data_IF_709889122955
#
_entry.id   IF_709889122955
#
_cell.length_a   1.000
_cell.length_b   1.000
_cell.length_c   1.000
_cell.angle_alpha   90.00
_cell.angle_beta   90.00
_cell.angle_gamma   90.00
#
_symmetry.space_group_name_H-M   'P 1'
#
loop_
_entity.id
_entity.type
_entity.pdbx_description
1 polymer ?
#
# COMPACT_ATOMS: atom_id res chain seq x y z
N UNK A 1 -13.53 16.82 6.99
CA UNK A 1 -12.67 15.56 8.18
C UNK A 1 -11.57 15.09 7.27
N UNK A 2 -11.54 15.04 5.89
CA UNK A 2 -9.62 14.83 5.86
C UNK A 2 -8.60 16.08 5.96
N UNK A 3 -9.12 16.83 6.07
CA UNK A 3 -7.99 18.20 6.37
C UNK A 3 -6.84 17.89 7.70
N UNK A 4 -7.66 17.16 8.64
CA UNK A 4 -6.81 16.81 10.23
C UNK A 4 -6.12 15.64 9.75
N UNK A 5 -6.19 14.23 9.37
CA UNK A 5 -5.24 13.25 9.02
C UNK A 5 -4.18 13.88 8.86
N UNK A 6 -3.72 14.97 7.41
CA UNK A 6 -2.92 15.52 6.96
C UNK A 6 -2.20 16.18 7.84
N UNK A 7 -2.75 16.84 8.85
CA UNK A 7 -1.77 17.13 10.26
C UNK A 7 -1.34 16.23 10.99
N UNK A 8 -1.98 15.16 11.06
CA UNK A 8 -1.25 14.28 12.07
C UNK A 8 0.08 13.38 11.20
N UNK A 9 -0.36 12.94 10.40
CA UNK A 9 0.85 12.68 9.41
C UNK A 9 2.13 13.90 9.79
N UNK A 10 1.59 15.05 9.54
CA UNK A 10 2.93 16.03 9.71
C UNK A 10 3.60 15.71 11.39
N UNK A 11 2.77 15.76 12.40
CA UNK A 11 3.10 15.17 13.35
C UNK A 11 4.09 14.40 13.49
N UNK A 12 3.58 12.76 12.90
CA UNK A 12 4.45 11.79 12.97
C UNK A 12 5.41 12.08 12.41
N UNK A 13 5.92 12.03 10.92
CA UNK A 13 6.61 12.69 10.54
C UNK A 13 7.89 13.60 11.24
N UNK A 14 7.32 14.32 11.74
CA UNK A 14 8.55 15.66 12.28
C UNK A 14 9.18 15.28 13.94
N UNK A 15 7.37 15.03 14.59
CA UNK A 15 7.84 15.13 15.94
C UNK A 15 7.56 13.58 16.88
N UNK A 16 7.04 12.90 15.61
CA UNK A 16 7.02 11.41 16.39
C UNK A 16 5.71 11.13 17.49
N UNK A 17 5.25 12.05 17.51
CA UNK A 17 4.13 12.69 18.81
C UNK A 17 2.89 11.24 18.78
N UNK A 18 2.77 11.06 20.26
CA UNK A 18 1.89 9.90 20.04
C UNK A 18 2.00 8.52 19.65
N UNK A 19 3.22 8.28 19.01
CA UNK A 19 3.30 7.00 18.06
C UNK A 19 2.90 5.97 19.06
N UNK A 20 2.18 4.97 19.59
CA UNK A 20 1.94 4.07 19.88
C UNK A 20 2.27 2.57 19.44
N UNK A 21 3.07 2.68 18.33
CA UNK A 21 3.50 1.54 17.58
C UNK A 21 4.73 2.00 16.81
N UNK A 22 5.99 1.52 16.55
CA UNK A 22 6.72 1.41 15.82
C UNK A 22 6.99 -0.31 14.58
N UNK A 23 6.79 0.33 13.25
CA UNK A 23 7.10 -1.13 12.35
C UNK A 23 8.28 -1.20 11.99
N UNK A 24 8.84 -2.08 12.71
CA UNK A 24 10.44 -2.74 11.75
C UNK A 24 10.10 -3.51 10.72
N UNK A 25 10.92 -2.64 9.70
CA UNK A 25 10.87 -3.12 8.13
C UNK A 25 12.08 -3.25 7.90
N UNK A 26 12.85 -4.52 7.70
CA UNK A 26 14.44 -4.79 8.04
C UNK A 26 14.85 -4.03 8.88
N UNK A 27 15.97 -3.05 8.44
CA UNK A 27 16.44 -2.19 9.47
C UNK A 27 16.15 -0.88 9.24
N UNK A 28 14.68 -0.33 9.31
CA UNK A 28 13.87 0.94 9.22
C UNK A 28 13.22 0.85 10.21
N UNK A 29 12.98 1.74 11.32
CA UNK A 29 12.21 1.75 12.29
C UNK A 29 10.88 3.27 11.54
N UNK A 30 9.93 2.41 11.64
CA UNK A 30 8.28 3.39 11.31
C UNK A 30 7.43 3.64 12.49
N UNK A 31 7.44 4.95 13.05
CA UNK A 31 6.64 5.12 14.02
C UNK A 31 5.33 5.41 13.63
N UNK A 32 4.28 4.85 14.25
CA UNK A 32 2.92 5.42 13.80
C UNK A 32 2.30 4.83 14.69
N UNK A 33 0.49 5.12 14.04
CA UNK A 33 -0.56 5.09 15.37
C UNK A 33 -1.11 3.73 15.00
N UNK A 34 -1.67 3.14 16.01
CA UNK A 34 -2.08 1.77 15.92
C UNK A 34 -4.07 1.97 15.19
N UNK A 35 -4.00 2.97 16.12
CA UNK A 35 -5.75 3.34 15.37
C UNK A 35 -5.94 4.00 13.82
N UNK A 36 -4.52 4.73 13.67
CA UNK A 36 -4.66 4.92 12.07
C UNK A 36 -4.33 3.94 11.30
N UNK A 37 -3.46 2.74 11.16
CA UNK A 37 -3.06 1.72 10.27
C UNK A 37 -4.45 1.03 10.70
N UNK A 38 -5.37 0.33 11.74
CA UNK A 38 -6.31 -0.43 11.95
C UNK A 38 -7.45 0.26 11.24
N UNK A 39 -7.68 1.57 10.77
CA UNK A 39 -8.55 1.70 10.49
C UNK A 39 -8.75 2.16 8.78
N UNK A 40 -7.21 1.62 8.16
CA UNK A 40 -6.63 1.54 6.46
C UNK A 40 -6.96 0.02 6.77
N UNK A 41 -6.27 -0.45 7.40
CA UNK A 41 -6.01 -2.16 7.34
C UNK A 41 -6.69 -3.20 8.39
N UNK A 42 -7.68 -3.94 7.45
CA UNK A 42 -7.56 -5.19 7.97
C UNK A 42 -6.92 -6.23 8.91
N UNK A 43 -5.63 -6.46 8.19
CA UNK A 43 -4.78 -6.94 8.87
C UNK A 43 -4.63 -6.34 10.48
N UNK A 44 -3.91 -5.04 9.83
CA UNK A 44 -3.82 -3.77 10.87
C UNK A 44 -4.39 -4.32 12.75
N UNK A 45 -5.65 -3.85 11.58
CA UNK A 45 -7.44 -4.21 12.69
C UNK A 45 -7.01 -5.45 13.71
N UNK A 46 -6.89 -6.30 13.11
CA UNK A 46 -6.57 -7.65 13.96
C UNK A 46 -5.59 -7.49 14.84
N UNK A 47 -4.30 -7.69 14.23
CA UNK A 47 -3.10 -7.73 14.64
C UNK A 47 -3.39 -6.85 15.81
N UNK A 48 -4.07 -5.46 16.06
CA UNK A 48 -4.18 -4.95 17.27
C UNK A 48 -4.77 -5.27 18.11
N UNK A 49 -6.07 -5.64 17.73
CA UNK A 49 -7.03 -6.22 18.32
C UNK A 49 -7.59 -7.60 18.97
N UNK A 50 -6.50 -8.54 19.06
CA UNK A 50 -6.29 -9.85 19.06
C UNK A 50 -5.88 -9.48 20.51
N UNK A 51 -6.12 -10.76 21.43
CA UNK A 51 -5.27 -10.85 22.44
C UNK A 51 -3.81 -11.43 22.51
N UNK A 52 -3.15 -11.52 21.69
CA UNK A 52 -1.84 -12.03 21.38
C UNK A 52 -0.76 -11.35 21.71
N UNK A 53 0.62 -11.63 21.80
CA UNK A 53 1.48 -11.02 22.72
C UNK A 53 2.10 -9.81 21.51
N UNK A 54 1.71 -9.97 20.22
CA UNK A 54 2.12 -8.72 19.03
C UNK A 54 1.07 -7.87 19.18
N UNK A 55 -0.24 -7.84 19.55
CA UNK A 55 -0.95 -6.64 19.82
C UNK A 55 -0.84 -5.77 21.19
N UNK A 56 0.00 -6.37 22.23
CA UNK A 56 0.51 -5.58 22.92
C UNK A 56 2.45 -4.97 22.95
N UNK A 57 2.98 -5.26 21.99
CA UNK A 57 4.13 -5.25 21.69
C UNK A 57 4.31 -3.24 20.83
N UNK A 58 5.29 -3.21 21.43
CA UNK A 58 5.43 -1.79 20.86
C UNK A 58 6.16 -1.66 19.57
N UNK A 59 6.87 -2.30 19.53
CA UNK A 59 7.72 -2.80 18.31
C UNK A 59 7.12 -4.13 17.63
N UNK A 60 6.55 -3.95 16.16
CA UNK A 60 6.12 -5.06 15.45
C UNK A 60 7.25 -5.67 13.97
N UNK A 61 7.88 -6.59 13.96
CA UNK A 61 8.16 -7.10 12.74
C UNK A 61 7.30 -7.46 11.82
N UNK A 62 8.13 -6.71 10.33
CA UNK A 62 7.00 -6.80 9.23
C UNK A 62 8.10 -7.58 8.30
N UNK A 63 7.98 -9.13 8.78
CA UNK A 63 9.00 -9.84 7.57
C UNK A 63 8.81 -10.19 6.17
N UNK A 64 9.72 -9.96 5.04
CA UNK A 64 9.70 -10.03 3.92
C UNK A 64 8.99 -8.87 3.23
N UNK A 65 8.53 -7.56 3.83
CA UNK A 65 8.45 -6.37 3.35
C UNK A 65 9.28 -5.34 2.90
N UNK A 66 8.79 -4.94 2.21
CA UNK A 66 9.50 -3.48 1.35
C UNK A 66 9.48 -2.08 2.14
N UNK A 67 10.98 -1.99 2.52
CA UNK A 67 10.73 -0.89 3.65
C UNK A 67 9.99 0.62 2.88
N UNK A 68 10.34 0.60 1.57
CA UNK A 68 9.93 1.75 0.52
C UNK A 68 8.27 1.67 0.84
N UNK A 69 7.84 0.68 0.28
CA UNK A 69 5.99 0.20 0.18
C UNK A 69 5.49 0.60 1.47
N UNK A 70 6.34 -0.13 2.43
CA UNK A 70 5.44 0.21 3.98
C UNK A 70 5.31 1.45 4.14
N UNK A 71 6.13 2.74 3.71
CA UNK A 71 6.52 4.20 4.13
C UNK A 71 4.78 4.08 3.53
N UNK A 72 5.02 3.95 2.21
CA UNK A 72 3.76 4.88 1.15
C UNK A 72 2.78 4.34 1.38
N UNK A 73 2.34 3.23 2.34
CA UNK A 73 1.18 2.48 2.81
C UNK A 73 0.82 3.59 3.89
N UNK A 74 1.37 3.67 4.48
CA UNK A 74 1.84 4.25 6.18
C UNK A 74 1.12 5.80 5.55
N UNK A 75 1.63 6.53 4.96
CA UNK A 75 1.33 7.59 3.88
C UNK A 75 0.42 7.59 3.69
N UNK A 76 -0.04 6.82 2.98
CA UNK A 76 -1.50 6.68 2.02
C UNK A 76 -2.80 6.83 3.59
N UNK A 77 -2.57 5.85 4.57
CA UNK A 77 -3.29 5.41 5.74
C UNK A 77 -3.35 7.17 6.56
N UNK A 78 -2.14 7.99 6.76
CA UNK A 78 -2.81 9.11 6.89
C UNK A 78 -3.09 10.25 6.33
N UNK A 79 -3.14 10.10 5.28
CA UNK A 79 -3.29 11.15 3.84
C UNK A 79 -4.37 10.86 2.64
N UNK A 80 -4.73 9.31 2.35
CA UNK A 80 -5.70 8.52 1.56
C UNK A 80 -5.15 8.91 0.02
N UNK A 81 -3.77 9.34 0.08
CA UNK A 81 -3.50 9.65 -1.42
C UNK A 81 -1.85 8.98 -1.27
N UNK A 82 -1.61 8.17 -2.77
CA UNK A 82 -0.73 7.13 -3.19
C UNK A 82 -0.61 7.47 -4.76
N UNK A 83 0.58 7.64 -4.70
CA UNK A 83 1.44 7.83 -6.24
C UNK A 83 1.60 5.89 -7.19
N UNK A 84 0.72 5.73 -7.58
CA UNK A 84 0.80 4.10 -8.66
C UNK A 84 1.42 4.21 -10.01
N UNK A 85 2.52 4.02 -9.90
CA UNK A 85 3.12 3.90 -11.55
C UNK A 85 3.96 2.42 -11.90
N UNK A 86 3.97 2.30 -13.39
CA UNK A 86 5.20 1.28 -13.86
C UNK A 86 5.85 0.72 -13.13
N UNK A 87 6.55 1.33 -11.93
CA UNK A 87 7.90 0.79 -11.44
C UNK A 87 7.31 0.12 -9.57
N UNK A 88 6.65 0.92 -9.14
CA UNK A 88 5.77 0.56 -7.87
C UNK A 88 4.37 -0.18 -8.02
N UNK A 89 3.53 -0.69 -9.48
CA UNK A 89 2.78 -1.31 -9.39
C UNK A 89 2.82 -2.76 -8.34
N UNK A 90 3.49 -3.40 -9.02
CA UNK A 90 3.83 -4.79 -8.80
C UNK A 90 4.34 -4.63 -7.20
N UNK A 91 4.95 -4.37 -6.58
CA UNK A 91 5.14 -4.44 -5.10
C UNK A 91 3.74 -3.50 -4.38
N UNK A 92 3.24 -2.85 -4.88
CA UNK A 92 2.34 -1.63 -4.38
C UNK A 92 0.81 -2.71 -3.91
N UNK A 93 0.56 -3.67 -5.15
CA UNK A 93 -0.62 -4.56 -5.25
C UNK A 93 0.15 -5.58 -4.36
N UNK A 94 1.28 -6.54 -4.35
CA UNK A 94 1.32 -7.42 -3.47
C UNK A 94 0.97 -6.81 -1.70
N UNK A 95 1.91 -6.16 -1.05
CA UNK A 95 1.64 -5.40 -0.27
C UNK A 95 0.40 -5.13 0.24
N UNK A 96 -0.65 -4.67 -0.27
CA UNK A 96 -1.74 -4.20 -0.32
C UNK A 96 -2.62 -5.29 -0.45
N UNK A 97 -2.55 -6.15 -0.54
CA UNK A 97 -3.35 -7.50 -0.47
C UNK A 97 -2.84 -8.22 1.06
N UNK A 98 -1.17 -8.70 1.07
CA UNK A 98 -0.81 -8.79 2.30
C UNK A 98 -1.57 -8.20 3.61
N UNK A 99 -0.98 -6.80 2.93
CA UNK A 99 -2.03 -5.79 4.25
C UNK A 99 -3.20 -5.45 4.30
N UNK A 100 -3.99 -6.17 3.25
CA UNK A 100 -5.67 -5.82 3.07
C UNK A 100 -5.78 -4.53 3.33
N UNK A 101 -5.16 -3.79 2.04
CA UNK A 101 -5.72 -2.25 1.78
C UNK A 101 -6.20 -1.75 0.76
N UNK A 102 -7.68 -2.21 0.86
CA UNK A 102 -8.56 -2.42 -0.35
C UNK A 102 -8.50 -1.64 -1.57
N UNK A 103 -8.65 -0.10 -1.14
CA UNK A 103 -8.54 1.08 -1.48
C UNK A 103 -7.45 1.11 -2.84
N UNK A 104 -6.07 1.01 -2.32
CA UNK A 104 -4.41 0.76 -2.80
C UNK A 104 -4.86 -0.36 -3.65
N UNK A 105 -5.09 -1.31 -3.36
CA UNK A 105 -5.30 -2.41 -4.02
C UNK A 105 -6.09 -2.51 -5.39
N UNK A 106 -7.11 -1.79 -5.08
CA UNK A 106 -8.12 -1.36 -6.55
C UNK A 106 -7.57 -0.38 -7.01
N UNK A 107 -7.09 0.51 -6.99
CA UNK A 107 -6.09 1.07 -7.29
C UNK A 107 -5.19 0.72 -8.52
N UNK A 108 -4.39 -0.26 -8.00
CA UNK A 108 -3.04 -1.11 -9.01
C UNK A 108 -3.64 -1.95 -9.75
N UNK A 109 -4.77 -2.34 -9.41
CA UNK A 109 -5.89 -2.88 -10.07
C UNK A 109 -6.18 -2.49 -11.11
N UNK A 110 -7.07 -1.22 -11.40
CA UNK A 110 -7.35 -0.59 -12.05
C UNK A 110 -6.55 -0.05 -12.78
N UNK A 111 -4.94 0.40 -12.50
CA UNK A 111 -3.79 0.83 -13.06
C UNK A 111 -3.36 -0.16 -13.96
N UNK A 112 -2.98 -1.70 -13.33
CA UNK A 112 -3.05 -2.48 -14.41
C UNK A 112 -3.49 -2.84 -15.74
N UNK A 113 -4.66 -2.90 -15.64
CA UNK A 113 -6.02 -3.24 -16.24
C UNK A 113 -5.85 -2.20 -18.05
N UNK A 114 -5.63 -0.58 -17.06
CA UNK A 114 -5.44 0.41 -18.18
C UNK A 114 -3.93 0.60 -19.14
N UNK A 115 -3.28 -0.14 -18.38
CA UNK A 115 -1.78 -0.63 -19.21
C UNK A 115 -2.04 -2.05 -20.08
N UNK A 116 -2.75 -3.08 -19.67
CA UNK A 116 -2.95 -3.87 -20.44
C UNK A 116 -3.90 -3.78 -21.60
N UNK A 117 -5.22 -2.67 -21.58
CA UNK A 117 -5.99 -2.27 -22.69
C UNK A 117 -4.96 -0.85 -23.28
N UNK A 118 -4.39 -0.56 -23.27
CA UNK A 118 -3.40 0.40 -24.26
C UNK A 118 -2.73 -0.41 -24.64
N UNK A 119 -1.87 -1.54 -24.37
CA UNK A 119 -1.43 -3.11 -24.70
C UNK A 119 -1.95 -3.88 -25.97
N UNK A 120 -3.14 -3.86 -25.91
CA UNK A 120 -4.01 -4.79 -26.31
C UNK A 120 -4.47 -3.85 -27.53
N UNK A 121 -4.33 -2.78 -27.50
CA UNK A 121 -4.64 -2.33 -28.71
C UNK A 121 -3.69 -2.45 -29.95
N UNK A 122 -2.65 -2.65 -29.57
CA UNK A 122 -1.27 -3.22 -30.42
C UNK A 122 -1.51 -4.32 -30.89
N UNK A 123 -2.25 -5.14 -30.15
CA UNK A 123 -2.36 -6.91 -30.49
C UNK A 123 -3.70 -6.82 -31.71
N UNK A 124 -4.28 -5.80 -32.23
CA UNK A 124 -5.43 -5.87 -32.80
C UNK A 124 -4.84 -5.79 -34.46
N UNK A 125 -3.69 -5.03 -34.42
CA UNK A 125 -3.08 -4.50 -36.09
C UNK A 125 -2.18 -5.75 -36.71
N UNK A 126 -2.01 -7.28 -36.58
CA UNK A 126 -1.20 -8.40 -36.47
C UNK A 126 -2.38 -9.05 -37.85
N UNK A 127 -2.09 -8.28 -39.22
CA UNK A 127 -2.50 -9.26 -40.32
C UNK A 127 -3.98 -10.26 -40.90
N UNK A 128 -4.71 -9.30 -40.55
CA UNK A 128 -5.81 -10.07 -41.89
C UNK A 128 -5.09 -10.00 -43.41
N UNK A 129 -3.80 -9.63 -43.72
CA UNK A 129 -3.82 -9.76 -45.30
C UNK A 129 -2.86 -11.40 -45.52
N UNK A 130 -2.44 -12.26 -44.73
CA UNK A 130 -2.15 -13.36 -45.08
C UNK A 130 -2.72 -14.57 -45.38
N UNK A 131 -4.54 -14.60 -45.71
CA UNK A 131 -4.78 -15.44 -46.23
C UNK A 131 -5.49 -15.03 -47.85
N UNK A 132 -5.10 -14.15 -48.25
CA UNK A 132 -5.17 -14.41 -49.66
C UNK A 132 -3.69 -13.72 -50.58
N UNK A 133 -3.69 -14.46 -51.76
CA UNK A 133 -2.53 -14.47 -52.01
C UNK A 133 -1.56 -15.35 -51.51
N UNK A 134 -1.13 -16.56 -51.76
CA UNK A 134 -0.96 -17.10 -52.62
C UNK A 134 -0.91 -18.59 -51.75
#
# INVERSE_FOLDING_TARGET
MRNKLYFVWKLVAHQKTLCDVILMVQERKIPAHRVVLASASHFFNLMFTTNMIESKSFEVELKDAEPDIIEQLVEFAYTARISVNSNNVQSLLDAANQYQIEPVKKMCVDFLKEQVDASNCLVREIDLNLLFIF
#
